data_IF_430713343954
#
_entry.id   IF_430713343954
#
_cell.length_a   1.000
_cell.length_b   1.000
_cell.length_c   1.000
_cell.angle_alpha   90.00
_cell.angle_beta   90.00
_cell.angle_gamma   90.00
#
_symmetry.space_group_name_H-M   'P 1'
#
loop_
_entity.id
_entity.type
_entity.pdbx_description
1 polymer ?
#
# COMPACT_ATOMS: atom_id res chain seq x y z
N UNK A 1 26.76 -13.12 4.18
CA UNK A 1 26.09 -13.86 3.26
C UNK A 1 25.99 -14.85 3.34
N UNK A 2 26.34 -16.04 4.13
CA UNK A 2 25.76 -17.61 3.63
C UNK A 2 24.73 -17.95 4.54
N UNK A 3 24.83 -16.86 5.64
CA UNK A 3 23.03 -17.24 6.35
C UNK A 3 22.20 -16.63 5.61
N UNK A 4 22.18 -15.58 4.56
CA UNK A 4 20.92 -14.98 4.02
C UNK A 4 20.91 -16.22 2.97
N UNK A 5 21.86 -16.77 2.04
CA UNK A 5 21.87 -17.81 0.95
C UNK A 5 21.24 -19.69 1.76
N UNK A 6 21.23 -19.48 2.82
CA UNK A 6 20.67 -20.80 3.40
C UNK A 6 19.32 -20.08 3.86
N UNK A 7 18.64 -18.90 4.31
CA UNK A 7 17.86 -18.55 4.24
C UNK A 7 16.65 -18.40 3.12
N UNK A 8 17.33 -18.14 2.03
CA UNK A 8 16.75 -18.24 0.45
C UNK A 8 16.63 -19.87 0.67
N UNK A 9 17.44 -20.75 0.85
CA UNK A 9 17.14 -22.25 0.57
C UNK A 9 15.71 -22.80 1.19
N UNK A 10 15.58 -22.16 2.57
CA UNK A 10 14.53 -22.76 3.69
C UNK A 10 13.23 -22.01 3.57
N UNK A 11 12.96 -21.18 2.73
CA UNK A 11 11.93 -20.12 3.24
C UNK A 11 10.91 -20.54 1.93
N UNK A 12 9.63 -21.25 2.19
CA UNK A 12 8.67 -20.80 2.30
C UNK A 12 8.20 -19.63 2.93
N UNK A 13 8.57 -18.50 2.33
CA UNK A 13 7.84 -17.37 2.45
C UNK A 13 6.42 -17.38 3.00
N UNK A 14 6.42 -17.08 4.50
CA UNK A 14 5.16 -17.32 5.04
C UNK A 14 3.69 -17.00 4.27
N UNK A 15 4.15 -15.36 3.57
CA UNK A 15 2.92 -15.27 2.54
C UNK A 15 2.80 -15.58 1.08
N UNK A 16 4.09 -16.77 1.01
CA UNK A 16 3.62 -16.75 -0.56
C UNK A 16 2.86 -17.73 -0.79
N UNK A 17 2.43 -18.78 -0.09
CA UNK A 17 1.06 -19.60 -0.16
C UNK A 17 -0.04 -19.03 -0.11
N UNK A 18 -0.33 -18.49 1.17
CA UNK A 18 -1.18 -18.08 1.25
C UNK A 18 -1.42 -16.81 -0.19
N UNK A 19 -0.97 -16.07 -0.73
CA UNK A 19 -0.63 -14.93 -1.84
C UNK A 19 -1.33 -15.90 -3.13
N UNK A 20 -0.24 -17.23 -3.31
CA UNK A 20 -1.12 -17.78 -4.56
C UNK A 20 -2.38 -18.58 -4.56
N UNK A 21 -2.70 -18.83 -3.06
CA UNK A 21 -3.95 -19.36 -3.17
C UNK A 21 -5.52 -18.26 -3.31
N UNK A 22 -4.60 -17.41 -2.82
CA UNK A 22 -5.40 -16.39 -3.01
C UNK A 22 -6.13 -15.78 -4.40
N UNK A 23 -4.88 -15.62 -5.35
CA UNK A 23 -4.46 -15.34 -6.90
C UNK A 23 -5.32 -17.01 -7.71
N UNK A 24 -5.32 -17.63 -6.82
CA UNK A 24 -5.93 -18.74 -7.29
C UNK A 24 -7.52 -18.57 -7.38
N UNK A 25 -7.71 -18.60 -6.44
CA UNK A 25 -8.89 -18.18 -5.70
C UNK A 25 -10.04 -16.99 -6.30
N UNK A 26 -9.30 -16.67 -6.77
CA UNK A 26 -9.85 -14.50 -7.42
C UNK A 26 -9.76 -15.22 -8.88
N UNK A 27 -8.76 -15.74 -9.27
CA UNK A 27 -8.96 -15.51 -10.98
C UNK A 27 -9.71 -17.22 -11.49
N UNK A 28 -9.88 -18.00 -10.80
CA UNK A 28 -10.45 -19.18 -11.00
C UNK A 28 -12.29 -18.73 -10.92
N UNK A 29 -12.77 -17.77 -10.32
CA UNK A 29 -13.99 -17.34 -10.10
C UNK A 29 -14.20 -16.26 -11.72
N UNK A 30 -13.56 -15.74 -11.37
CA UNK A 30 -13.25 -14.62 -12.81
C UNK A 30 -11.93 -14.29 -13.23
N UNK A 31 -11.99 -14.78 -14.46
CA UNK A 31 -10.66 -14.62 -15.22
C UNK A 31 -10.41 -13.40 -15.91
N UNK A 32 -11.74 -12.71 -16.06
CA UNK A 32 -11.62 -11.02 -16.23
C UNK A 32 -11.10 -10.44 -15.02
N UNK A 33 -11.03 -10.83 -13.99
CA UNK A 33 -10.48 -10.12 -12.93
C UNK A 33 -9.06 -9.23 -13.16
N UNK A 34 -8.56 -8.35 -12.44
CA UNK A 34 -7.72 -7.72 -12.67
C UNK A 34 -7.03 -7.29 -10.94
N UNK A 35 -5.95 -7.96 -10.82
CA UNK A 35 -5.25 -7.83 -9.46
C UNK A 35 -4.18 -7.20 -9.41
N UNK A 36 -4.37 -6.18 -8.58
CA UNK A 36 -3.09 -5.01 -8.14
C UNK A 36 -1.92 -6.07 -7.13
N UNK A 37 -0.94 -5.87 -6.84
CA UNK A 37 -0.23 -6.44 -5.70
C UNK A 37 0.77 -5.25 -5.61
N UNK A 38 0.91 -4.66 -4.51
CA UNK A 38 1.70 -3.63 -4.27
C UNK A 38 2.88 -3.71 -3.33
N UNK A 39 3.82 -3.70 -3.30
CA UNK A 39 5.12 -4.37 -2.64
C UNK A 39 6.11 -3.04 -2.31
N UNK A 40 6.81 -2.54 -1.24
CA UNK A 40 7.92 -1.47 -1.02
C UNK A 40 9.04 -1.34 -1.87
N UNK A 41 8.98 -3.33 -2.22
CA UNK A 41 10.57 -3.98 -2.09
C UNK A 41 10.74 -4.16 -3.62
N UNK A 42 11.87 -3.76 -4.66
CA UNK A 42 12.07 -3.56 -6.41
C UNK A 42 12.25 -5.37 -6.21
N UNK A 43 13.13 -5.62 -5.07
CA UNK A 43 13.32 -7.29 -4.50
C UNK A 43 12.43 -8.03 -4.80
N UNK A 44 11.27 -7.64 -3.72
CA UNK A 44 10.52 -8.52 -3.42
C UNK A 44 9.00 -8.27 -5.14
N UNK A 45 9.34 -7.22 -5.80
CA UNK A 45 8.28 -7.15 -6.91
C UNK A 45 9.38 -8.16 -8.10
N UNK A 46 10.58 -8.40 -8.00
CA UNK A 46 11.04 -9.43 -9.12
C UNK A 46 10.77 -10.60 -8.67
N UNK A 47 10.95 -10.80 -7.07
CA UNK A 47 10.70 -11.94 -6.45
C UNK A 47 9.05 -12.47 -6.96
N UNK A 48 8.42 -12.04 -6.66
CA UNK A 48 6.87 -11.84 -6.79
C UNK A 48 6.81 -12.32 -8.45
N UNK A 49 7.26 -11.41 -9.26
CA UNK A 49 7.08 -11.51 -10.71
C UNK A 49 7.48 -13.54 -11.18
N UNK A 50 8.84 -13.93 -10.62
CA UNK A 50 9.13 -14.64 -11.14
C UNK A 50 8.21 -16.10 -10.71
N UNK A 51 7.94 -15.87 -9.73
CA UNK A 51 7.18 -16.99 -8.83
C UNK A 51 5.78 -16.81 -9.80
N UNK A 52 4.88 -16.27 -9.97
CA UNK A 52 3.81 -16.09 -10.43
C UNK A 52 3.72 -16.47 -12.13
N UNK A 53 4.91 -16.02 -12.66
CA UNK A 53 5.41 -15.99 -14.12
C UNK A 53 6.20 -17.94 -13.95
N UNK A 54 6.14 -18.74 -13.26
CA UNK A 54 6.89 -19.79 -13.02
C UNK A 54 4.92 -20.68 -12.97
N UNK A 55 3.69 -20.14 -12.24
CA UNK A 55 2.78 -20.59 -12.75
C UNK A 55 1.47 -20.36 -13.68
N UNK A 56 2.52 -19.74 -14.90
CA UNK A 56 1.71 -19.05 -15.57
C UNK A 56 0.88 -17.94 -15.76
N UNK A 57 0.67 -17.18 -14.77
CA UNK A 57 0.53 -16.54 -14.87
C UNK A 57 0.95 -14.92 -15.63
N UNK A 58 0.26 -14.25 -16.36
CA UNK A 58 0.68 -13.11 -16.80
C UNK A 58 0.67 -11.87 -16.18
N UNK A 59 2.20 -11.23 -16.09
CA UNK A 59 2.38 -10.75 -15.07
C UNK A 59 2.90 -9.00 -15.76
N UNK A 60 2.04 -7.91 -15.52
CA UNK A 60 3.08 -6.78 -15.55
C UNK A 60 3.92 -6.03 -14.49
N UNK A 61 5.09 -5.60 -14.55
CA UNK A 61 5.93 -4.71 -13.06
C UNK A 61 5.57 -3.00 -13.79
N UNK A 62 5.64 -2.23 -12.80
CA UNK A 62 5.65 -0.73 -12.60
C UNK A 62 7.27 -0.60 -11.29
N UNK A 63 7.83 0.07 -11.46
CA UNK A 63 8.63 0.57 -9.99
C UNK A 63 8.96 2.32 -10.83
N UNK A 64 9.42 2.39 -9.79
CA UNK A 64 10.36 4.08 -9.65
C UNK A 64 11.36 4.11 -10.60
N UNK A 65 11.97 3.36 -11.03
CA UNK A 65 13.19 3.34 -12.11
C UNK A 65 13.21 2.97 -13.32
N UNK A 66 11.76 3.18 -13.51
CA UNK A 66 10.83 2.88 -15.07
C UNK A 66 11.10 4.60 -15.83
N UNK A 67 11.14 4.76 -16.95
CA UNK A 67 10.95 5.80 -17.76
C UNK A 67 9.38 6.39 -18.03
N UNK A 68 9.14 7.05 -18.60
CA UNK A 68 7.41 7.38 -18.75
C UNK A 68 6.91 6.55 -19.89
N UNK A 69 8.10 6.62 -20.90
CA UNK A 69 7.30 5.55 -21.79
C UNK A 69 6.71 4.43 -21.75
N UNK A 70 7.91 3.38 -20.60
CA UNK A 70 8.22 2.14 -19.98
C UNK A 70 7.02 1.79 -18.92
N UNK A 71 6.36 3.16 -18.33
CA UNK A 71 5.21 2.85 -17.39
C UNK A 71 3.81 3.59 -18.33
N UNK A 72 4.41 3.64 -19.50
CA UNK A 72 2.97 4.14 -20.08
C UNK A 72 2.34 2.75 -20.78
N UNK A 73 3.66 2.03 -21.52
CA UNK A 73 3.68 0.57 -21.93
C UNK A 73 3.17 -0.85 -21.21
N UNK A 74 3.22 -0.16 -19.78
CA UNK A 74 3.13 -1.16 -18.77
C UNK A 74 1.41 -1.21 -18.38
N UNK A 75 1.49 0.13 -18.05
CA UNK A 75 -0.02 0.68 -18.12
C UNK A 75 -0.88 -0.53 -18.89
N UNK A 76 -0.42 0.26 -20.10
CA UNK A 76 -1.19 -0.58 -21.55
C UNK A 76 -1.44 -1.84 -21.62
N UNK A 77 -0.17 -3.05 -21.33
CA UNK A 77 -0.22 -4.11 -20.69
C UNK A 77 -0.86 -4.77 -20.65
N UNK A 78 -1.02 -3.98 -18.83
CA UNK A 78 -2.07 -4.59 -18.16
C UNK A 78 -3.41 -4.57 -17.74
N UNK A 79 -4.08 -3.23 -18.74
CA UNK A 79 -5.04 -2.79 -19.03
C UNK A 79 -6.00 -3.97 -20.16
N UNK A 80 -5.12 -4.36 -20.83
CA UNK A 80 -4.93 -5.21 -22.50
C UNK A 80 -5.33 -6.83 -22.56
N UNK A 81 -3.74 -7.21 -21.55
CA UNK A 81 -3.50 -8.42 -21.99
C UNK A 81 -2.96 -9.12 -20.63
N UNK A 82 -2.44 -8.61 -19.45
CA UNK A 82 -1.88 -9.09 -18.15
C UNK A 82 -3.38 -9.05 -17.05
N UNK A 83 -2.92 -10.48 -16.23
CA UNK A 83 -4.04 -10.03 -15.17
C UNK A 83 -3.75 -10.06 -13.71
N UNK A 84 -2.25 -9.84 -13.87
CA UNK A 84 -1.57 -9.75 -12.52
C UNK A 84 -0.42 -8.06 -12.64
N UNK A 85 -0.63 -7.21 -12.33
CA UNK A 85 0.01 -6.11 -12.15
C UNK A 85 1.26 -6.05 -10.58
N UNK A 86 2.27 -5.99 -10.25
CA UNK A 86 3.37 -5.79 -9.32
C UNK A 86 3.54 -4.20 -9.53
N UNK A 87 3.28 -3.89 -8.66
CA UNK A 87 3.81 -2.34 -8.26
C UNK A 87 4.43 -1.85 -7.36
N UNK A 88 5.55 -1.12 -7.29
CA UNK A 88 6.24 -0.20 -6.35
C UNK A 88 5.57 0.56 -5.60
N UNK A 89 5.57 1.21 -4.30
CA UNK A 89 4.84 2.78 -4.22
C UNK A 89 5.51 4.17 -5.39
N UNK A 90 6.77 3.82 -5.09
CA UNK A 90 7.40 5.10 -6.44
C UNK A 90 6.77 5.06 -7.88
N UNK A 91 6.60 3.52 -8.26
CA UNK A 91 6.27 3.45 -9.61
C UNK A 91 4.28 3.63 -9.65
N UNK A 92 3.62 3.31 -8.68
CA UNK A 92 2.41 3.78 -8.34
C UNK A 92 1.96 4.70 -8.14
N UNK A 93 2.92 5.91 -8.21
CA UNK A 93 2.02 7.34 -7.98
C UNK A 93 1.68 7.75 -9.38
N UNK A 94 -0.03 8.67 -9.23
CA UNK A 94 -0.42 9.34 -10.02
C UNK A 94 -1.65 8.25 -10.93
N UNK A 95 -1.26 7.38 -11.31
CA UNK A 95 -1.98 6.07 -12.29
C UNK A 95 -3.12 6.00 -11.84
N UNK A 96 -3.73 5.91 -12.91
CA UNK A 96 -5.57 5.57 -12.43
C UNK A 96 -5.54 4.07 -13.23
N UNK A 97 -5.85 3.44 -11.88
CA UNK A 97 -6.21 1.71 -12.00
C UNK A 97 -7.62 1.30 -12.17
N UNK A 98 -8.62 2.90 -12.06
CA UNK A 98 -9.91 1.91 -11.97
C UNK A 98 -10.74 1.10 -12.82
N UNK A 99 -9.63 0.28 -13.51
CA UNK A 99 -10.04 -0.80 -14.19
C UNK A 99 -9.68 -1.86 -13.69
N UNK A 100 -8.81 -2.02 -12.64
CA UNK A 100 -8.97 -2.98 -11.88
C UNK A 100 -9.94 -3.12 -10.37
N UNK A 101 -10.05 -3.81 -9.98
CA UNK A 101 -11.12 -4.07 -8.40
C UNK A 101 -10.35 -4.73 -7.09
N UNK A 102 -8.87 -5.45 -7.49
CA UNK A 102 -8.72 -6.45 -6.42
C UNK A 102 -7.22 -5.60 -6.17
N UNK A 103 -6.86 -5.53 -5.00
CA UNK A 103 -5.76 -4.78 -4.33
C UNK A 103 -5.14 -5.65 -3.30
N UNK A 104 -3.96 -6.19 -3.53
CA UNK A 104 -3.05 -6.72 -2.86
C UNK A 104 -2.37 -5.95 -1.73
N UNK A 105 -1.67 -6.03 -0.95
CA UNK A 105 -0.73 -5.10 -0.06
C UNK A 105 0.04 -6.49 0.60
N UNK A 106 1.01 -6.93 -0.55
CA UNK A 106 1.91 -7.99 0.12
C UNK A 106 2.66 -6.89 1.23
N UNK A 107 3.37 -6.15 1.48
CA UNK A 107 4.05 -5.24 2.07
C UNK A 107 2.81 -3.96 2.62
N UNK A 108 2.64 -3.86 3.51
CA UNK A 108 2.06 -2.97 4.29
C UNK A 108 3.28 -1.75 4.62
N UNK A 109 2.87 -0.91 3.76
CA UNK A 109 3.44 0.82 4.39
C UNK A 109 3.51 0.79 5.95
N UNK A 110 4.85 1.74 6.07
CA UNK A 110 4.45 2.13 7.19
C UNK A 110 3.76 3.50 7.85
N UNK A 111 3.50 4.50 6.90
CA UNK A 111 2.55 4.96 6.86
C UNK A 111 0.81 4.51 6.22
N UNK A 112 0.15 4.48 6.99
CA UNK A 112 -1.21 3.84 6.67
C UNK A 112 -2.15 4.82 5.89
N UNK A 113 -1.50 5.92 5.72
CA UNK A 113 -2.01 7.19 4.93
C UNK A 113 -2.00 6.41 2.88
N UNK A 114 -0.73 5.51 3.15
CA UNK A 114 -0.32 5.27 1.73
C UNK A 114 -0.82 3.88 1.53
N UNK A 115 -1.56 3.01 2.28
CA UNK A 115 -2.79 1.99 2.03
C UNK A 115 -3.69 2.98 1.70
N UNK A 116 -4.72 4.13 2.00
CA UNK A 116 -5.69 5.04 1.09
C UNK A 116 -5.06 5.26 0.16
N UNK A 117 -4.16 5.94 0.07
CA UNK A 117 -3.65 6.27 -1.27
C UNK A 117 -3.52 4.89 -2.34
N UNK A 118 -3.09 3.77 -2.35
CA UNK A 118 -3.46 2.85 -2.69
C UNK A 118 -4.07 2.46 -3.40
N UNK A 119 -5.19 2.61 -2.28
CA UNK A 119 -6.94 2.59 -2.44
C UNK A 119 -7.36 3.30 -3.18
N UNK A 120 -7.55 4.61 -3.69
CA UNK A 120 -7.78 5.72 -3.85
C UNK A 120 -7.29 5.90 -5.63
N UNK A 121 -6.49 4.95 -5.86
CA UNK A 121 -6.23 4.54 -7.08
C UNK A 121 -7.22 3.85 -7.67
N UNK A 122 -7.66 2.68 -7.55
CA UNK A 122 -8.50 2.08 -7.71
C UNK A 122 -9.86 2.75 -7.44
N UNK A 123 -10.64 2.68 -6.28
CA UNK A 123 -11.47 3.12 -6.00
C UNK A 123 -11.93 4.51 -6.13
N UNK A 124 -12.31 5.02 -7.14
CA UNK A 124 -12.35 6.29 -7.67
C UNK A 124 -14.11 6.69 -7.87
N UNK A 125 -14.48 7.64 -8.22
CA UNK A 125 -16.02 7.97 -9.12
C UNK A 125 -15.73 7.32 -10.18
N UNK A 126 -16.60 6.54 -10.58
CA UNK A 126 -17.13 5.77 -11.89
C UNK A 126 -16.22 4.57 -11.73
N UNK A 127 -15.84 3.60 -10.43
CA UNK A 127 -15.87 2.13 -10.21
C UNK A 127 -16.84 1.86 -10.23
N UNK A 128 -17.23 0.48 -11.57
CA UNK A 128 -18.15 -0.44 -11.38
C UNK A 128 -18.48 -1.42 -10.28
N UNK A 129 -17.42 -2.40 -10.00
CA UNK A 129 -17.25 -3.27 -8.97
C UNK A 129 -17.08 -2.91 -7.97
N UNK A 130 -17.05 -3.52 -6.89
CA UNK A 130 -16.99 -3.87 -5.46
C UNK A 130 -15.01 -3.86 -5.55
N UNK A 131 -14.19 -2.78 -4.65
CA UNK A 131 -13.41 -3.13 -4.34
C UNK A 131 -13.17 -4.06 -3.50
N UNK A 132 -11.94 -4.84 -3.52
CA UNK A 132 -11.84 -5.86 -2.94
C UNK A 132 -9.80 -5.56 -2.02
N UNK A 133 -9.77 -5.53 -0.96
CA UNK A 133 -8.48 -4.69 -0.49
C UNK A 133 -8.13 -6.58 0.33
N UNK A 134 -6.89 -6.84 -0.23
CA UNK A 134 -6.17 -7.94 0.75
C UNK A 134 -4.76 -7.65 1.45
N UNK A 135 -4.64 -7.20 2.75
CA UNK A 135 -3.18 -7.13 3.41
C UNK A 135 -2.66 -8.28 3.96
N UNK A 136 -1.56 -8.68 3.19
CA UNK A 136 -1.08 -9.25 4.10
C UNK A 136 -0.24 -9.10 5.40
N UNK A 137 -0.28 -9.72 6.13
CA UNK A 137 0.08 -9.46 7.49
C UNK A 137 0.67 -10.83 8.13
N UNK A 138 2.25 -10.19 8.74
CA UNK A 138 2.63 -11.75 9.90
C UNK A 138 2.09 -11.53 10.82
N UNK A 139 1.75 -12.00 11.23
CA UNK A 139 0.98 -12.27 12.55
C UNK A 139 1.85 -12.11 14.15
N UNK A 140 1.37 -11.34 14.97
CA UNK A 140 2.55 -11.64 16.12
C UNK A 140 3.82 -10.50 16.04
N UNK A 141 4.11 -9.83 14.93
CA UNK A 141 4.92 -9.24 14.72
C UNK A 141 5.18 -7.82 15.71
N UNK A 142 6.45 -7.16 15.93
CA UNK A 142 5.96 -5.73 16.84
C UNK A 142 5.60 -4.68 15.73
N UNK A 143 6.33 -5.21 14.67
CA UNK A 143 5.44 -4.28 13.08
C UNK A 143 4.46 -4.20 13.22
N UNK A 144 3.31 -5.45 13.32
CA UNK A 144 2.26 -5.06 13.34
C UNK A 144 1.49 -4.44 14.51
N UNK A 145 2.11 -4.35 15.70
CA UNK A 145 1.76 -3.87 17.19
C UNK A 145 1.86 -2.65 16.78
N UNK A 146 2.96 -1.90 16.10
CA UNK A 146 3.18 -0.55 16.10
C UNK A 146 1.97 -0.17 14.77
N UNK A 147 1.51 -0.53 13.78
CA UNK A 147 0.76 -0.38 13.14
C UNK A 147 -0.76 -0.12 13.79
N UNK A 148 -1.11 -1.23 14.58
CA UNK A 148 -2.10 -1.34 15.14
C UNK A 148 -2.37 0.11 15.90
N UNK A 149 -1.41 0.61 16.56
CA UNK A 149 -1.60 1.59 17.40
C UNK A 149 -1.36 2.84 16.70
N UNK A 150 -0.65 2.98 15.39
CA UNK A 150 -1.01 3.85 14.23
C UNK A 150 -2.31 4.41 13.91
N UNK A 151 -2.78 3.44 13.96
CA UNK A 151 -4.19 2.92 13.06
C UNK A 151 -4.84 3.73 14.12
N UNK A 152 -5.38 3.05 15.21
CA UNK A 152 -5.83 3.61 16.44
C UNK A 152 -6.03 5.12 16.24
N UNK A 153 -4.90 5.67 16.13
CA UNK A 153 -4.41 7.10 16.80
C UNK A 153 -5.00 7.98 15.78
N UNK A 154 -4.94 7.49 14.54
CA UNK A 154 -4.87 8.21 13.38
C UNK A 154 -6.70 8.58 13.45
N UNK A 155 -7.27 7.74 13.48
CA UNK A 155 -8.59 7.00 13.72
C UNK A 155 -8.76 7.95 14.71
N UNK A 156 -8.41 8.41 15.64
CA UNK A 156 -8.60 9.51 17.08
C UNK A 156 -8.28 10.95 16.72
N UNK A 157 -7.62 10.99 15.72
CA UNK A 157 -6.94 12.47 15.59
C UNK A 157 -8.15 13.33 14.05
N UNK A 158 -8.29 11.94 13.11
CA UNK A 158 -9.61 12.58 12.39
C UNK A 158 -10.79 12.38 12.33
N UNK A 159 -11.44 12.01 13.38
CA UNK A 159 -12.44 11.76 14.22
C UNK A 159 -12.56 13.38 14.84
N UNK A 160 -11.63 13.49 15.69
CA UNK A 160 -11.65 14.87 16.07
C UNK A 160 -11.31 15.73 15.56
N UNK A 161 -10.84 16.03 13.99
CA UNK A 161 -10.79 16.92 13.18
C UNK A 161 -12.08 17.07 12.14
N UNK A 162 -13.10 16.18 12.49
CA UNK A 162 -14.58 15.59 12.14
C UNK A 162 -14.23 15.75 10.60
N UNK A 163 -13.15 14.88 9.94
CA UNK A 163 -12.82 14.36 8.64
C UNK A 163 -13.61 12.80 8.44
N UNK A 164 -14.19 12.13 7.76
CA UNK A 164 -14.90 10.88 7.85
C UNK A 164 -13.90 9.88 7.01
N UNK A 165 -13.42 10.54 6.11
CA UNK A 165 -12.47 9.15 5.31
C UNK A 165 -10.85 10.33 5.33
N UNK A 166 -10.20 9.33 5.37
CA UNK A 166 -8.44 9.91 4.82
C UNK A 166 -8.09 10.30 3.57
N UNK A 167 -8.96 9.77 2.79
CA UNK A 167 -9.33 10.20 0.65
C UNK A 167 -9.21 11.61 0.96
N UNK A 168 -10.61 12.04 1.97
CA UNK A 168 -10.78 13.77 2.10
C UNK A 168 -9.40 14.97 2.48
N UNK A 169 -8.52 13.77 2.89
CA UNK A 169 -7.06 14.50 3.26
C UNK A 169 -5.86 14.24 2.32
N UNK A 170 -6.04 13.01 1.41
CA UNK A 170 -5.43 12.73 0.90
C UNK A 170 -4.78 13.54 -0.39
N UNK A 171 -5.03 14.81 -0.74
CA UNK A 171 -4.10 16.03 -1.88
C UNK A 171 -3.52 16.53 -0.24
N UNK A 172 -3.11 16.61 0.75
CA UNK A 172 -2.75 17.60 1.48
C UNK A 172 -1.22 16.79 1.90
N UNK A 173 0.15 17.53 2.49
CA UNK A 173 1.27 17.24 3.06
C UNK A 173 1.54 16.24 4.14
N UNK A 174 0.06 15.84 4.97
CA UNK A 174 -0.15 15.02 6.09
C UNK A 174 0.23 13.39 5.32
N UNK A 175 0.10 12.96 4.17
CA UNK A 175 0.56 11.70 3.53
C UNK A 175 2.08 11.45 3.50
N UNK A 176 3.22 12.74 3.85
CA UNK A 176 4.11 13.23 3.59
C UNK A 176 5.18 12.42 4.94
N UNK A 177 4.35 12.48 6.12
CA UNK A 177 4.88 12.49 7.62
C UNK A 177 5.55 10.79 7.45
N UNK A 178 6.79 11.23 8.16
CA UNK A 178 7.73 9.96 8.23
C UNK A 178 7.81 9.33 9.38
N UNK A 179 6.68 7.85 9.44
CA UNK A 179 6.82 7.08 10.49
C UNK A 179 7.78 6.19 10.77
N UNK A 180 9.04 5.93 9.74
CA UNK A 180 10.54 5.28 9.80
C UNK A 180 10.80 5.29 11.20
N UNK A 181 11.00 6.90 11.73
CA UNK A 181 11.73 6.96 12.81
C UNK A 181 10.74 6.38 14.10
N UNK A 182 9.69 6.37 14.16
CA UNK A 182 8.63 5.94 14.91
C UNK A 182 8.86 4.21 15.13
N UNK A 183 8.48 3.72 14.08
CA UNK A 183 8.52 2.28 14.11
C UNK A 183 10.06 1.83 14.34
N UNK A 184 11.27 2.28 13.87
CA UNK A 184 12.57 1.79 14.42
C UNK A 184 13.19 1.98 15.64
N UNK A 185 12.72 3.60 16.44
CA UNK A 185 12.92 3.50 17.65
C UNK A 185 11.81 2.80 18.72
N UNK A 186 10.40 2.19 18.15
CA UNK A 186 9.75 1.30 18.59
C UNK A 186 9.98 -0.63 18.58
N UNK A 187 11.11 -0.84 17.72
CA UNK A 187 11.24 -2.15 17.05
C UNK A 187 11.67 -3.13 18.52
N UNK A 188 12.37 -2.30 19.56
CA UNK A 188 13.48 -2.77 20.68
C UNK A 188 12.28 -2.79 21.83
N UNK A 189 11.21 -1.60 21.85
CA UNK A 189 10.56 -1.10 22.77
C UNK A 189 9.23 -1.27 22.27
N UNK A 190 8.28 -2.17 22.44
CA UNK A 190 6.77 -1.68 22.41
C UNK A 190 6.14 -0.88 22.71
N UNK A 191 6.47 -1.20 23.90
CA UNK A 191 5.87 -0.51 25.37
C UNK A 191 5.80 1.34 25.08
N UNK A 192 6.93 2.09 24.42
CA UNK A 192 7.19 3.23 24.03
C UNK A 192 6.89 3.84 22.96
N UNK A 193 5.86 2.62 21.81
CA UNK A 193 5.14 2.97 20.71
C UNK A 193 4.18 4.38 20.81
N UNK A 194 3.27 4.43 21.78
CA UNK A 194 2.82 5.58 22.13
C UNK A 194 3.41 6.85 22.53
N UNK A 195 4.61 7.12 23.11
CA UNK A 195 5.54 7.76 23.28
C UNK A 195 5.89 8.12 22.20
N UNK A 196 6.76 7.35 21.63
CA UNK A 196 7.56 7.84 20.12
C UNK A 196 6.48 8.42 19.00
N UNK A 197 5.30 8.02 18.93
CA UNK A 197 4.31 8.43 18.05
C UNK A 197 3.86 9.78 18.69
N UNK A 198 4.08 10.73 19.61
CA UNK A 198 3.56 11.92 20.15
C UNK A 198 4.04 13.00 19.19
N UNK A 199 5.14 12.85 18.40
CA UNK A 199 5.86 13.86 17.41
C UNK A 199 5.15 14.30 16.51
N UNK A 200 4.90 12.87 16.03
CA UNK A 200 4.27 12.28 14.29
C UNK A 200 2.64 13.05 14.57
N UNK A 201 2.21 12.84 15.56
CA UNK A 201 0.85 13.04 16.41
C UNK A 201 0.53 14.59 16.08
N UNK A 202 1.59 14.87 16.79
CA UNK A 202 1.39 16.70 17.02
C UNK A 202 1.76 17.28 15.06
N UNK A 203 3.04 16.91 14.80
CA UNK A 203 2.85 17.20 13.20
C UNK A 203 1.62 17.23 12.50
N UNK A 204 1.19 16.29 12.51
CA UNK A 204 -0.21 15.79 11.66
C UNK A 204 -1.35 16.49 12.16
N UNK A 205 -1.28 16.64 13.65
CA UNK A 205 -2.74 17.90 14.12
C UNK A 205 -2.09 19.08 13.32
N UNK A 206 -0.98 19.73 13.30
CA UNK A 206 -0.63 20.80 12.44
C UNK A 206 -0.82 20.60 11.14
N UNK A 207 -0.44 20.22 10.06
CA UNK A 207 -0.59 19.76 8.72
C UNK A 207 -2.26 19.63 8.27
N UNK A 208 -3.39 19.12 9.16
CA UNK A 208 -4.50 19.01 9.17
C UNK A 208 -5.47 20.34 9.35
N UNK A 209 -5.09 21.05 10.33
CA UNK A 209 -5.19 22.27 10.69
C UNK A 209 -4.93 23.27 9.47
N UNK A 210 -3.95 23.01 9.16
CA UNK A 210 -3.46 23.99 8.18
C UNK A 210 -4.57 23.65 6.72
N UNK A 211 -4.45 22.37 6.40
CA UNK A 211 -5.23 22.05 5.25
C UNK A 211 -6.93 22.21 5.48
N UNK A 212 -7.24 22.48 6.41
CA UNK A 212 -8.47 22.79 6.43
C UNK A 212 -8.75 24.21 6.57
N UNK A 213 -7.91 24.86 7.00
CA UNK A 213 -8.02 26.47 6.97
C UNK A 213 -8.07 26.95 5.43
N UNK A 214 -6.60 26.39 4.61
CA UNK A 214 -7.42 26.44 3.19
C UNK A 214 -8.06 26.38 2.41
N UNK A 215 -8.94 24.81 2.48
CA UNK A 215 -9.98 24.62 2.33
C UNK A 215 -11.17 25.58 2.29
N UNK A 216 -11.16 26.06 3.29
CA UNK A 216 -12.26 27.61 4.25
C UNK A 216 -12.59 28.39 3.19
N UNK A 217 -10.49 29.18 2.93
CA UNK A 217 -10.10 29.79 2.30
C UNK A 217 -11.13 29.97 0.68
N UNK A 218 -10.76 28.75 0.30
CA UNK A 218 -10.94 28.80 -0.99
C UNK A 218 -12.86 28.45 -1.19
N UNK A 219 -13.28 27.87 -0.08
CA UNK A 219 -14.86 28.01 0.04
C UNK A 219 -15.57 29.56 0.06
N UNK A 220 -14.87 30.40 0.24
CA UNK A 220 -15.57 32.15 0.54
C UNK A 220 -15.32 33.02 -0.74
N UNK A 221 -14.23 32.49 -1.32
CA UNK A 221 -14.05 32.88 -3.17
C UNK A 221 -15.33 32.34 -3.91
#
# INVERSE_FOLDING_TARGET
>A
ISLAKQAQFQNQDAKVEPLLNEIDAILSEDRTQKVIIFTEFVATQTYLQELLVNRDYTVTILNGGMSIDERNAAMQEFKTSTSIFISTDAGGEGLNLQFANIIINYDLPWNPMKIEQRCGRVDRIGQQRDVHIYNFIVGETVENRVREVLEEKLSVILKEMGVDKYSDVLDSEVAECDFTDVYMRSIGHASQVEKNLYPVEAEMKQQLTNAQKYKDVIREE
#
